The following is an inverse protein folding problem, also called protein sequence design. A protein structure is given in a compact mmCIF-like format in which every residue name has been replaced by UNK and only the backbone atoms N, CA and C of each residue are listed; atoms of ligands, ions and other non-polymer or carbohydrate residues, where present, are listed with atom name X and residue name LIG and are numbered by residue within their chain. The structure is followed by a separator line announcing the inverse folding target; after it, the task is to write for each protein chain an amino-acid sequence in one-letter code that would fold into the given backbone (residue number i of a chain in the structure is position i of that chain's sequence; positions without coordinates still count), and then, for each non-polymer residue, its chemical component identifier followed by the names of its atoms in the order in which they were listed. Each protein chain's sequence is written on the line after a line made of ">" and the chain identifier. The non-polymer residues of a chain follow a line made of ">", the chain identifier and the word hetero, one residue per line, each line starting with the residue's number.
data_IF_011398210792
#
_entry.id   IF_011398210792
#
_cell.length_a   1.000
_cell.length_b   1.000
_cell.length_c   1.000
_cell.angle_alpha   90.00
_cell.angle_beta   90.00
_cell.angle_gamma   90.00
#
_symmetry.space_group_name_H-M   'P 1'
#
loop_
_entity.id
_entity.type
_entity.pdbx_description
1 polymer ?
#
# COMPACT_ATOMS: atom_id res chain seq x y z
N UNK A 1 13.32 9.62 -16.31
CA UNK A 1 13.16 8.61 -16.12
C UNK A 1 11.34 8.63 -16.05
N UNK A 2 10.21 7.70 -16.26
CA UNK A 2 9.48 7.31 -15.98
C UNK A 2 8.97 7.05 -14.79
N UNK A 3 7.76 6.32 -14.05
CA UNK A 3 7.62 5.75 -13.01
C UNK A 3 7.07 3.99 -13.86
N UNK A 4 8.14 3.21 -13.35
CA UNK A 4 7.90 1.59 -14.17
C UNK A 4 6.77 1.38 -13.03
N UNK A 5 6.26 -0.36 -13.27
CA UNK A 5 5.67 -1.09 -12.28
C UNK A 5 6.73 -1.45 -11.28
N UNK A 6 7.81 -2.07 -11.67
CA UNK A 6 8.88 -1.86 -10.80
C UNK A 6 8.95 -1.13 -9.68
N UNK A 7 9.40 0.30 -10.29
CA UNK A 7 10.15 1.40 -8.87
C UNK A 7 8.41 1.85 -8.23
N UNK A 8 6.99 1.55 -8.88
CA UNK A 8 5.79 1.77 -8.34
C UNK A 8 5.43 0.81 -7.10
N UNK A 9 6.17 -0.61 -7.59
CA UNK A 9 6.16 -1.38 -6.26
C UNK A 9 7.16 -1.66 -5.01
N UNK A 10 8.50 -0.87 -5.71
CA UNK A 10 9.30 -0.60 -4.61
C UNK A 10 9.22 0.52 -3.90
N UNK A 11 8.35 1.19 -4.11
CA UNK A 11 7.94 2.74 -3.17
C UNK A 11 6.71 2.26 -2.06
N UNK A 12 5.81 1.33 -2.85
CA UNK A 12 5.03 0.59 -2.38
C UNK A 12 5.52 -0.19 -0.92
N UNK A 13 6.31 -0.71 -1.16
CA UNK A 13 6.89 -1.94 -0.13
C UNK A 13 7.64 -0.43 0.87
N UNK A 14 8.45 0.36 0.30
CA UNK A 14 8.86 1.34 1.57
C UNK A 14 7.90 2.69 2.43
N UNK A 15 6.52 2.37 1.51
CA UNK A 15 5.14 3.39 2.00
C UNK A 15 4.64 2.42 3.54
N UNK A 16 4.87 1.32 3.33
CA UNK A 16 4.38 0.21 4.36
C UNK A 16 5.64 -0.20 5.50
N UNK A 17 6.85 0.25 5.31
CA UNK A 17 7.98 -0.67 6.01
C UNK A 17 7.42 -0.05 7.93
N UNK A 18 8.18 -0.56 8.59
CA UNK A 18 7.37 -0.28 9.99
C UNK A 18 9.19 0.40 10.87
N UNK A 19 8.87 0.54 12.33
CA UNK A 19 9.99 0.80 13.07
C UNK A 19 10.68 2.31 12.32
N UNK A 20 11.76 2.94 12.50
CA UNK A 20 12.14 3.75 12.33
C UNK A 20 11.43 4.77 10.97
N UNK A 21 11.27 3.45 10.26
CA UNK A 21 10.79 4.07 9.04
C UNK A 21 8.91 4.32 8.38
N UNK A 22 8.77 4.02 9.68
CA UNK A 22 7.34 4.36 9.80
C UNK A 22 6.64 5.56 9.69
N UNK A 23 5.62 5.40 8.45
CA UNK A 23 4.95 7.05 8.02
C UNK A 23 5.90 8.06 7.92
N UNK A 24 7.63 7.30 7.67
CA UNK A 24 8.50 8.32 6.99
C UNK A 24 8.36 8.93 5.53
N UNK A 25 8.35 9.80 4.56
CA UNK A 25 8.27 9.95 3.40
C UNK A 25 9.27 8.85 2.82
N UNK A 26 8.62 8.32 1.47
CA UNK A 26 9.47 7.16 0.47
C UNK A 26 10.57 8.24 -0.30
N UNK A 27 10.57 9.59 -0.09
CA UNK A 27 11.27 9.75 -1.75
C UNK A 27 13.20 10.09 -1.64
N UNK A 28 13.22 9.94 -0.03
CA UNK A 28 14.83 9.88 0.11
C UNK A 28 15.15 7.74 -0.27
N UNK A 29 14.59 7.43 0.24
CA UNK A 29 14.81 5.65 0.60
C UNK A 29 14.80 5.17 -1.41
N UNK A 30 13.47 5.97 -1.89
CA UNK A 30 13.36 5.86 -2.95
C UNK A 30 14.40 6.24 -4.09
N UNK A 31 14.98 7.83 -3.39
CA UNK A 31 16.49 8.27 -4.51
C UNK A 31 17.16 7.52 -4.39
N UNK A 32 17.53 6.93 -3.37
CA UNK A 32 18.78 6.20 -3.27
C UNK A 32 19.33 4.90 -4.06
N UNK A 33 17.63 4.53 -4.57
CA UNK A 33 17.21 2.94 -5.31
C UNK A 33 17.72 3.54 -6.59
N UNK A 34 16.76 4.12 -7.34
CA UNK A 34 16.52 5.10 -8.36
C UNK A 34 16.77 6.82 -7.92
N UNK A 35 18.20 6.83 -8.54
CA UNK A 35 18.82 8.06 -8.33
C UNK A 35 18.40 8.82 -9.82
N UNK A 36 17.98 8.33 -10.78
CA UNK A 36 17.71 9.12 -11.94
C UNK A 36 16.34 9.37 -12.04
N UNK A 37 15.51 9.55 -10.67
CA UNK A 37 14.07 10.11 -10.77
C UNK A 37 14.16 11.17 -10.66
N UNK A 38 13.88 12.53 -10.88
CA UNK A 38 13.87 13.43 -10.37
C UNK A 38 12.85 13.97 -9.32
N UNK A 39 12.87 15.14 -8.42
CA UNK A 39 12.03 15.61 -7.41
C UNK A 39 10.55 15.44 -8.02
N UNK A 40 10.03 15.45 -8.96
CA UNK A 40 8.63 15.65 -9.10
C UNK A 40 8.15 14.42 -9.53
N UNK A 41 9.13 12.98 -9.87
CA UNK A 41 8.87 11.83 -10.07
C UNK A 41 8.60 10.93 -8.80
N UNK A 42 9.64 11.54 -7.59
CA UNK A 42 9.91 11.14 -6.51
C UNK A 42 8.60 10.96 -5.69
N UNK A 43 8.06 12.62 -5.78
CA UNK A 43 6.54 13.05 -5.40
C UNK A 43 5.65 12.12 -6.03
N UNK A 44 5.32 12.05 -7.01
CA UNK A 44 4.80 11.36 -7.72
C UNK A 44 4.53 9.86 -7.13
N UNK A 45 5.33 9.17 -7.29
CA UNK A 45 5.60 8.32 -6.28
C UNK A 45 4.92 7.60 -4.83
N UNK A 46 5.46 9.15 -4.32
CA UNK A 46 4.71 8.95 -2.94
C UNK A 46 3.47 9.21 -2.78
N UNK A 47 2.79 10.29 -3.51
CA UNK A 47 1.74 10.32 -3.85
C UNK A 47 0.40 8.95 -4.10
N UNK A 48 1.18 8.42 -4.72
CA UNK A 48 0.32 7.54 -5.08
C UNK A 48 0.47 6.24 -4.17
N UNK A 49 1.58 5.89 -3.49
CA UNK A 49 1.66 4.89 -2.59
C UNK A 49 1.16 5.46 -1.43
N UNK A 50 1.14 6.96 -0.89
CA UNK A 50 -0.07 7.11 -0.15
C UNK A 50 -1.15 6.91 -0.49
N UNK A 51 -1.86 7.12 -1.27
CA UNK A 51 -3.36 6.82 -2.07
C UNK A 51 -3.26 5.01 -2.05
N UNK A 52 -2.63 4.22 -2.21
CA UNK A 52 -2.94 2.94 -2.20
C UNK A 52 -3.15 2.50 -0.77
N UNK A 53 -2.16 2.93 -0.31
CA UNK A 53 -2.29 2.48 1.32
C UNK A 53 -3.89 3.39 2.01
N UNK A 54 -4.17 4.65 1.44
CA UNK A 54 -5.60 4.94 2.04
C UNK A 54 -6.42 4.55 2.03
N UNK A 55 -6.36 4.02 0.51
CA UNK A 55 -7.64 2.78 -0.26
C UNK A 55 -7.67 1.18 0.76
N UNK A 56 -6.34 0.72 0.42
CA UNK A 56 -6.55 -0.73 1.56
C UNK A 56 -6.98 -0.52 2.79
N UNK A 57 -6.17 0.23 3.51
CA UNK A 57 -6.77 0.82 4.79
C UNK A 57 -8.34 1.29 4.98
N UNK A 58 -9.20 1.92 4.21
CA UNK A 58 -10.30 2.17 4.07
C UNK A 58 -11.15 1.64 3.60
N UNK A 59 -10.96 0.38 2.69
CA UNK A 59 -11.57 -0.88 2.39
C UNK A 59 -12.07 -1.73 3.28
N UNK A 60 -10.79 -2.13 4.14
CA UNK A 60 -10.97 -3.32 5.20
C UNK A 60 -11.61 -2.44 6.20
N UNK A 61 -11.55 -1.03 6.67
CA UNK A 61 -12.34 -0.54 7.27
C UNK A 61 -13.88 -0.21 7.77
N UNK A 62 -14.09 -0.37 6.08
CA UNK A 62 -15.51 0.11 5.85
C UNK A 62 -16.05 -1.14 5.37
N UNK A 63 -15.64 -2.55 5.20
CA UNK A 63 -16.11 -3.76 5.15
C UNK A 63 -16.08 -4.96 6.03
N UNK A 64 -16.17 -4.97 6.97
CA UNK A 64 -16.10 -5.67 8.60
C UNK A 64 -16.60 -6.79 7.84
N UNK A 65 -16.77 -7.88 7.94
CA UNK A 65 -17.55 -9.41 8.03
C UNK A 65 -18.44 -9.70 9.41
N UNK A 66 -19.44 -9.72 9.38
CA UNK A 66 -20.24 -10.48 10.26
C UNK A 66 -20.80 -11.30 10.20
N UNK A 67 -20.62 -12.28 11.58
CA UNK A 67 -20.66 -13.78 11.33
C UNK A 67 -21.30 -14.09 13.02
N UNK A 68 -22.56 -14.11 13.01
CA UNK A 68 -23.53 -14.03 14.40
C UNK A 68 -23.15 -12.50 15.05
N UNK A 69 -22.54 -12.58 16.42
CA UNK A 69 -21.96 -11.65 17.12
C UNK A 69 -20.68 -11.43 16.85
N UNK A 70 -20.17 -11.81 16.07
CA UNK A 70 -18.50 -11.46 16.23
C UNK A 70 -18.32 -10.56 14.52
N UNK A 71 -17.44 -9.70 14.70
CA UNK A 71 -16.90 -9.04 13.78
C UNK A 71 -15.82 -9.27 13.43
N UNK A 72 -15.24 -9.69 12.10
CA UNK A 72 -13.92 -9.78 11.32
C UNK A 72 -13.76 -9.46 10.12
N UNK A 73 -12.42 -9.13 9.63
CA UNK A 73 -12.19 -8.63 8.67
C UNK A 73 -12.35 -9.66 6.95
N UNK A 74 -12.90 -8.66 6.26
CA UNK A 74 -12.60 -9.31 4.97
C UNK A 74 -12.08 -9.99 4.60
N UNK A 75 -12.03 -10.92 3.76
CA UNK A 75 -10.85 -12.04 3.36
C UNK A 75 -9.88 -11.78 2.64
N UNK A 76 -8.81 -12.20 2.03
CA UNK A 76 -8.00 -11.59 1.71
C UNK A 76 -8.31 -11.38 0.32
N UNK A 77 -8.68 -12.42 -0.69
CA UNK A 77 -9.37 -13.11 -2.06
C UNK A 77 -10.68 -11.52 -2.40
N UNK A 78 -10.80 -11.03 -1.54
CA UNK A 78 -11.81 -10.10 -1.62
C UNK A 78 -11.15 -8.31 -1.78
N UNK A 79 -10.33 -8.49 -1.19
CA UNK A 79 -9.18 -7.37 -0.91
C UNK A 79 -9.03 -7.08 -2.05
N UNK A 80 -8.04 -8.38 -2.18
CA UNK A 80 -7.27 -8.15 -3.67
C UNK A 80 -7.69 -8.34 -4.70
N UNK A 81 -9.32 -8.81 -5.36
CA UNK A 81 -10.03 -8.34 -6.18
C UNK A 81 -9.72 -6.88 -5.95
N UNK A 82 -10.78 -6.44 -5.29
CA UNK A 82 -11.18 -4.90 -5.05
C UNK A 82 -9.58 -3.77 -5.66
N UNK A 83 -8.70 -4.33 -5.08
CA UNK A 83 -7.34 -3.38 -5.14
C UNK A 83 -6.85 -3.77 -6.15
N UNK A 84 -6.83 -4.88 -6.56
CA UNK A 84 -6.25 -5.14 -8.68
C UNK A 84 -7.14 -4.49 -9.48
N UNK A 85 -8.53 -4.36 -9.09
CA UNK A 85 -9.37 -3.66 -9.90
C UNK A 85 -9.12 -2.21 -10.50
N UNK A 86 -8.56 -1.41 -9.02
CA UNK A 86 -8.02 -0.83 -9.28
C UNK A 86 -6.48 -0.16 -9.42
N UNK A 87 -5.61 -0.99 -8.81
CA UNK A 87 -4.03 -0.74 -9.02
C UNK A 87 -3.39 -1.86 -9.52
N UNK A 88 -3.88 -2.54 -10.96
CA UNK A 88 -3.51 -3.36 -11.56
C UNK A 88 -1.94 -4.14 -11.52
N UNK A 89 -0.81 -2.90 -11.19
CA UNK A 89 0.52 -3.12 -10.91
C UNK A 89 0.96 -3.49 -9.48
N UNK A 90 -0.04 -3.76 -8.64
CA UNK A 90 0.68 -3.88 -7.40
C UNK A 90 1.07 -5.33 -7.45
N UNK A 91 2.03 -5.83 -6.91
CA UNK A 91 2.31 -7.25 -6.90
C UNK A 91 1.67 -7.48 -5.43
N UNK A 92 1.50 -9.12 -5.93
CA UNK A 92 0.98 -10.44 -4.88
C UNK A 92 1.60 -9.96 -3.38
N UNK A 93 2.90 -9.76 -3.31
CA UNK A 93 3.78 -9.33 -2.06
C UNK A 93 3.13 -8.24 -1.59
N UNK A 94 3.33 -6.99 -2.24
CA UNK A 94 2.94 -5.62 -1.81
C UNK A 94 0.88 -6.32 -1.51
N UNK A 95 0.27 -6.59 -2.14
CA UNK A 95 -1.18 -6.57 -1.80
C UNK A 95 -1.38 -7.76 -0.40
N UNK A 96 -0.71 -8.48 0.27
CA UNK A 96 -0.56 -9.62 1.26
C UNK A 96 -0.24 -8.70 1.96
N UNK A 97 1.25 -7.57 2.03
CA UNK A 97 1.77 -6.82 2.98
C UNK A 97 0.80 -5.69 3.17
N UNK A 98 -0.11 -5.10 2.73
CA UNK A 98 -0.99 -3.94 2.67
C UNK A 98 -2.32 -4.39 3.46
N UNK A 99 -2.91 -5.91 2.91
CA UNK A 99 -4.01 -6.57 3.66
C UNK A 99 -3.26 -6.52 4.89
N UNK A 100 -2.78 -7.28 5.17
CA UNK A 100 -1.95 -7.28 7.09
C UNK A 100 -2.32 -6.10 7.77
N UNK A 101 -1.47 -4.81 6.77
CA UNK A 101 -0.93 -3.41 7.69
C UNK A 101 -2.63 -2.71 7.85
N UNK A 102 -3.15 -2.72 6.76
CA UNK A 102 -4.82 -2.47 7.11
C UNK A 102 -5.80 -3.21 7.97
N UNK A 103 -5.50 -4.29 8.67
CA UNK A 103 -6.37 -5.24 8.82
C UNK A 103 -5.35 -5.20 10.21
N UNK A 104 -4.12 -4.29 10.65
CA UNK A 104 -3.56 -4.01 11.95
C UNK A 104 -4.10 -2.64 12.23
N UNK A 105 -4.26 -1.86 11.28
CA UNK A 105 -4.63 -0.35 11.59
C UNK A 105 -6.21 -0.43 11.91
N UNK A 106 -7.48 -1.73 11.32
CA UNK A 106 -8.49 -1.29 11.56
C UNK A 106 -8.59 -2.20 12.89
N UNK A 107 -7.71 -2.31 13.02
CA UNK A 107 -7.79 -3.21 14.76
C UNK A 107 -7.46 -2.63 16.12
N UNK A 108 -6.39 -1.58 15.34
CA UNK A 108 -5.69 -0.53 16.23
C UNK A 108 -6.73 0.68 16.79
#
# INVERSE_FOLDING_TARGET
>A
MPLTIDILNYGLELSMDFGENWLQPINERLSTVFPNLSAQKLEECHLICKTVNKMGNRYVQENPVHTGTEITFIVFETFEKFMLNKYHWVSAKNLKRLYSQSCYYAYK
#
